data_IF_906103506700
#
_entry.id   IF_906103506700
#
_cell.length_a   1.000
_cell.length_b   1.000
_cell.length_c   1.000
_cell.angle_alpha   90.00
_cell.angle_beta   90.00
_cell.angle_gamma   90.00
#
_symmetry.space_group_name_H-M   'P 1'
#
loop_
_entity.id
_entity.type
_entity.pdbx_description
1 polymer ?
#
# COMPACT_ATOMS: atom_id res chain seq x y z
N UNK A 1 -11.86 -9.07 -31.35
CA UNK A 1 -10.28 -9.68 -30.78
C UNK A 1 -10.54 -10.21 -29.41
N UNK A 2 -10.46 -11.64 -29.29
CA UNK A 2 -10.72 -11.93 -27.70
C UNK A 2 -9.81 -11.29 -26.37
N UNK A 3 -10.15 -10.49 -25.53
CA UNK A 3 -9.25 -9.82 -24.76
C UNK A 3 -8.55 -10.99 -23.69
N UNK A 4 -8.17 -11.29 -23.42
CA UNK A 4 -7.34 -11.87 -22.23
C UNK A 4 -7.83 -12.09 -20.79
N UNK A 5 -8.82 -12.98 -20.31
CA UNK A 5 -9.20 -12.93 -19.33
C UNK A 5 -8.26 -12.13 -17.58
N UNK A 6 -6.69 -12.28 -18.16
CA UNK A 6 -5.80 -11.48 -17.38
C UNK A 6 -5.64 -9.79 -17.46
N UNK A 7 -5.88 -9.88 -18.94
CA UNK A 7 -5.88 -8.19 -19.17
C UNK A 7 -7.49 -7.37 -18.71
N UNK A 8 -8.38 -8.01 -18.44
CA UNK A 8 -10.14 -7.68 -17.48
C UNK A 8 -9.58 -7.62 -16.50
N UNK A 9 -9.44 -8.64 -15.60
CA UNK A 9 -8.82 -8.77 -14.03
C UNK A 9 -7.80 -7.56 -14.16
N UNK A 10 -6.76 -7.41 -14.36
CA UNK A 10 -5.78 -6.20 -14.64
C UNK A 10 -6.64 -4.84 -14.49
N UNK A 11 -7.16 -4.73 -15.28
CA UNK A 11 -8.05 -3.45 -15.76
C UNK A 11 -9.14 -3.58 -14.72
N UNK A 12 -9.71 -4.27 -14.54
CA UNK A 12 -10.79 -4.43 -13.33
C UNK A 12 -10.05 -3.96 -11.86
N UNK A 13 -8.92 -4.72 -10.90
CA UNK A 13 -7.86 -4.23 -10.31
C UNK A 13 -8.09 -2.71 -10.52
N UNK A 14 -7.18 -2.55 -11.48
CA UNK A 14 -6.93 -0.79 -11.69
C UNK A 14 -8.11 0.12 -11.45
N UNK A 15 -9.14 0.04 -11.91
CA UNK A 15 -10.06 0.73 -11.98
C UNK A 15 -10.57 0.93 -10.29
N UNK A 16 -10.58 -0.27 -9.82
CA UNK A 16 -11.26 -0.82 -8.15
C UNK A 16 -10.12 0.29 -7.13
N UNK A 17 -8.53 0.15 -7.54
CA UNK A 17 -8.10 0.78 -6.78
C UNK A 17 -7.57 2.72 -7.22
N UNK A 18 -8.26 3.09 -8.48
CA UNK A 18 -8.20 4.46 -8.12
C UNK A 18 -9.92 4.76 -8.17
N UNK A 19 -10.76 3.37 -8.01
CA UNK A 19 -12.05 4.42 -7.49
C UNK A 19 -11.30 4.63 -5.98
N UNK A 20 -10.78 3.71 -4.96
CA UNK A 20 -10.75 3.78 -3.91
C UNK A 20 -10.22 4.45 -3.43
N UNK A 21 -9.12 5.39 -3.94
CA UNK A 21 -8.48 6.21 -3.88
C UNK A 21 -9.02 7.57 -3.81
N UNK A 22 -10.14 7.48 -4.79
CA UNK A 22 -11.06 8.71 -5.02
C UNK A 22 -11.92 8.89 -4.00
N UNK A 23 -12.51 7.58 -3.63
CA UNK A 23 -13.40 7.82 -2.46
C UNK A 23 -12.72 8.44 -1.11
N UNK A 24 -11.51 7.76 -0.77
CA UNK A 24 -10.64 7.79 0.20
C UNK A 24 -10.25 9.81 0.57
N UNK A 25 -10.45 10.42 -0.92
CA UNK A 25 -9.97 11.35 -1.13
C UNK A 25 -11.58 12.65 -0.68
N UNK A 26 -12.73 11.76 -1.47
CA UNK A 26 -13.80 12.31 -1.21
C UNK A 26 -14.25 12.64 -0.10
N UNK A 27 -13.91 11.43 0.89
CA UNK A 27 -14.27 11.29 2.20
C UNK A 27 -13.65 12.26 3.33
N UNK A 28 -12.48 12.91 2.46
CA UNK A 28 -11.61 14.19 3.73
C UNK A 28 -12.52 15.23 3.66
N UNK A 29 -13.73 15.56 4.17
CA UNK A 29 -14.24 16.98 4.64
C UNK A 29 -13.52 18.02 3.80
N UNK A 30 -13.97 18.99 3.67
CA UNK A 30 -13.73 20.52 3.20
C UNK A 30 -13.01 20.94 4.33
N UNK A 31 -11.70 21.41 4.53
CA UNK A 31 -11.00 21.69 6.08
C UNK A 31 -11.05 23.78 5.33
N UNK A 32 -11.32 24.53 7.07
CA UNK A 32 -11.33 25.79 6.75
C UNK A 32 -9.62 25.94 7.73
N UNK A 33 -8.92 26.90 7.12
CA UNK A 33 -7.95 27.27 7.70
C UNK A 33 -8.16 29.05 7.65
N UNK A 34 -7.99 29.36 9.22
CA UNK A 34 -8.27 30.13 10.07
C UNK A 34 -6.47 31.20 10.26
N UNK A 35 -6.61 32.29 9.74
CA UNK A 35 -4.62 33.22 10.43
C UNK A 35 -5.08 34.46 10.80
N UNK A 36 -4.20 34.34 12.26
CA UNK A 36 -4.17 35.89 12.34
C UNK A 36 -2.76 36.30 12.37
N UNK A 37 -2.30 37.60 12.62
CA UNK A 37 -1.12 38.11 12.36
C UNK A 37 -1.04 38.55 14.25
N UNK A 38 0.03 38.53 14.84
CA UNK A 38 0.46 38.84 15.88
C UNK A 38 1.87 39.80 15.60
N UNK A 39 1.64 41.27 16.30
CA UNK A 39 2.90 42.05 15.91
C UNK A 39 3.44 41.95 17.18
N UNK A 40 4.62 42.18 17.74
CA UNK A 40 5.33 42.26 19.13
C UNK A 40 5.88 44.02 18.56
N UNK A 41 5.11 44.72 19.85
CA UNK A 41 5.08 46.18 20.11
C UNK A 41 6.09 46.00 21.41
N UNK A 42 6.98 47.67 21.81
CA UNK A 42 7.81 48.06 22.46
C UNK A 42 6.51 48.12 23.45
N UNK A 43 6.80 47.84 24.55
CA UNK A 43 5.85 48.58 26.29
C UNK A 43 6.00 49.67 26.43
N UNK A 44 7.11 50.17 26.25
CA UNK A 44 7.26 51.65 26.30
C UNK A 44 8.37 52.20 25.08
N UNK A 45 8.10 53.41 24.94
CA UNK A 45 8.64 54.08 23.61
C UNK A 45 10.41 54.06 23.79
N UNK A 46 10.87 53.90 25.17
CA UNK A 46 12.54 53.78 25.14
C UNK A 46 12.52 52.46 26.05
N UNK A 47 12.49 51.28 25.26
CA UNK A 47 12.35 49.84 25.84
C UNK A 47 13.99 49.82 24.15
N UNK A 48 15.06 50.19 24.64
CA UNK A 48 16.01 49.86 24.35
C UNK A 48 16.43 48.27 24.21
N UNK A 49 15.67 47.30 24.67
CA UNK A 49 16.02 46.22 24.87
C UNK A 49 14.78 45.15 24.29
N UNK A 50 13.64 46.47 23.20
CA UNK A 50 12.70 45.59 22.53
C UNK A 50 13.50 44.82 21.30
N UNK A 51 14.49 45.42 20.70
CA UNK A 51 15.35 44.30 19.35
C UNK A 51 15.81 42.90 20.02
N UNK A 52 16.20 42.92 21.51
CA UNK A 52 16.91 41.60 21.86
C UNK A 52 15.93 41.20 22.27
N UNK A 53 15.30 40.81 23.38
CA UNK A 53 14.29 40.11 23.53
C UNK A 53 13.42 39.93 22.71
N UNK A 54 12.78 40.46 21.40
CA UNK A 54 12.25 40.00 20.54
C UNK A 54 12.58 39.20 19.57
N UNK A 55 13.85 39.52 19.30
CA UNK A 55 14.66 38.68 18.81
C UNK A 55 15.33 36.88 19.43
N UNK A 56 15.15 37.29 20.88
CA UNK A 56 15.61 35.82 21.20
C UNK A 56 14.50 35.27 21.90
N UNK A 57 13.07 35.59 21.70
CA UNK A 57 11.89 34.94 22.79
C UNK A 57 11.08 34.88 21.44
N UNK A 58 10.61 35.52 20.33
CA UNK A 58 9.79 34.78 19.16
C UNK A 58 10.43 33.86 18.81
N UNK A 59 11.38 32.97 18.48
CA UNK A 59 11.48 31.29 18.55
C UNK A 59 10.37 30.71 19.41
N UNK A 60 10.85 31.34 20.59
CA UNK A 60 9.84 30.35 21.69
C UNK A 60 7.83 30.40 21.75
N UNK A 61 7.65 30.98 20.92
CA UNK A 61 6.25 31.42 20.73
C UNK A 61 5.94 29.97 19.91
N UNK A 62 6.70 28.78 19.24
CA UNK A 62 5.89 28.28 18.74
C UNK A 62 6.00 27.04 19.85
N UNK A 63 6.81 26.85 20.86
CA UNK A 63 6.87 26.12 21.59
C UNK A 63 5.32 26.83 22.71
N UNK A 64 5.35 27.80 22.89
CA UNK A 64 4.13 27.97 23.91
C UNK A 64 3.11 27.65 22.95
N UNK A 65 2.83 28.01 21.81
CA UNK A 65 1.38 27.70 21.21
C UNK A 65 1.26 25.97 21.09
N UNK A 66 1.88 25.36 21.68
CA UNK A 66 2.40 23.79 22.03
C UNK A 66 2.05 23.48 23.64
N UNK A 67 2.18 24.42 24.10
CA UNK A 67 1.94 24.03 25.64
C UNK A 67 0.52 23.60 26.29
N UNK A 68 0.72 22.58 27.24
CA UNK A 68 -0.81 21.96 27.57
C UNK A 68 -1.55 23.29 28.51
N UNK A 69 -1.02 24.10 28.77
CA UNK A 69 -2.41 25.23 29.60
C UNK A 69 -2.83 26.21 28.28
N UNK A 70 -2.17 26.27 27.44
CA UNK A 70 -2.51 27.57 25.89
C UNK A 70 -3.34 26.67 25.20
N UNK A 71 -3.15 25.38 24.96
CA UNK A 71 -4.10 24.29 24.26
C UNK A 71 -4.79 24.16 24.86
N UNK A 72 -4.74 23.54 26.33
CA UNK A 72 -6.16 23.37 26.90
C UNK A 72 -7.20 24.41 26.74
N UNK A 73 -6.95 25.88 27.29
CA UNK A 73 -7.79 26.75 27.06
C UNK A 73 -8.00 27.08 25.16
N UNK A 74 -7.88 26.81 24.59
CA UNK A 74 -7.95 26.94 23.36
C UNK A 74 -8.77 25.99 22.41
N UNK A 75 -8.57 24.52 23.58
CA UNK A 75 -8.99 23.67 22.61
C UNK A 75 -10.63 23.69 23.21
N UNK A 76 -10.91 24.69 24.23
CA UNK A 76 -11.71 24.99 25.43
C UNK A 76 -12.73 25.70 24.36
N UNK A 77 -11.99 27.14 24.32
CA UNK A 77 -13.06 28.11 23.38
C UNK A 77 -13.33 27.90 22.26
N UNK A 78 -12.52 27.31 21.39
CA UNK A 78 -12.63 26.40 19.93
C UNK A 78 -14.14 25.03 19.91
N UNK A 79 -14.31 24.46 21.41
CA UNK A 79 -15.03 23.03 21.09
C UNK A 79 -14.41 21.73 20.86
N UNK A 80 -13.16 21.77 20.74
CA UNK A 80 -12.06 20.61 20.18
C UNK A 80 -11.41 20.32 21.73
N UNK A 81 -10.60 19.31 20.79
CA UNK A 81 -9.72 18.47 22.12
C UNK A 81 -8.43 18.87 22.09
N UNK A 82 -7.54 19.32 22.88
CA UNK A 82 -6.20 19.68 23.11
C UNK A 82 -5.09 18.82 22.01
N UNK A 83 -5.21 17.85 21.84
CA UNK A 83 -4.35 16.80 20.95
C UNK A 83 -4.85 17.47 19.57
N UNK A 84 -6.36 17.02 18.97
CA UNK A 84 -6.91 17.53 17.62
C UNK A 84 -6.40 19.21 17.47
N UNK A 85 -6.26 19.75 18.56
CA UNK A 85 -5.55 21.16 18.04
C UNK A 85 -4.25 21.40 18.08
N UNK A 86 -3.29 20.83 18.59
CA UNK A 86 -2.14 20.80 18.22
C UNK A 86 -1.53 20.44 17.14
N UNK A 87 -2.35 19.13 16.73
CA UNK A 87 -1.82 18.91 15.25
C UNK A 87 -2.14 19.76 13.84
N UNK A 88 -3.38 20.75 14.47
CA UNK A 88 -4.05 21.81 13.76
C UNK A 88 -3.20 22.88 13.47
N UNK A 89 -2.53 23.82 14.23
CA UNK A 89 -2.05 24.49 14.91
C UNK A 89 -0.32 24.56 14.16
N UNK A 90 -0.47 25.67 13.07
CA UNK A 90 0.62 26.34 12.19
C UNK A 90 1.32 27.75 12.65
N UNK A 91 2.70 27.85 12.91
CA UNK A 91 3.33 29.10 13.24
C UNK A 91 4.50 29.51 12.58
N UNK A 92 3.75 30.67 11.61
CA UNK A 92 5.05 30.89 10.72
C UNK A 92 5.36 32.11 11.41
N UNK A 93 6.99 32.62 11.68
CA UNK A 93 7.68 33.52 12.31
C UNK A 93 8.38 34.44 10.75
N UNK A 94 7.53 35.82 10.60
CA UNK A 94 8.56 36.81 9.89
C UNK A 94 10.16 36.67 10.14
N UNK A 95 10.46 36.86 9.09
CA UNK A 95 12.14 37.04 10.03
C UNK A 95 12.12 38.13 10.25
N UNK A 96 13.12 38.88 11.01
CA UNK A 96 13.06 40.44 11.32
C UNK A 96 12.24 40.96 10.95
N UNK A 97 11.04 40.78 11.66
CA UNK A 97 9.67 41.53 11.49
C UNK A 97 9.15 41.67 12.66
N UNK A 98 9.09 40.87 13.82
CA UNK A 98 8.94 40.47 15.10
C UNK A 98 7.20 39.90 14.85
N UNK A 99 6.91 39.96 13.74
CA UNK A 99 5.66 39.20 13.51
C UNK A 99 5.32 38.09 13.42
N UNK A 100 4.61 37.05 14.23
CA UNK A 100 4.23 35.70 14.19
C UNK A 100 2.59 35.85 13.47
N UNK A 101 2.89 34.45 12.36
CA UNK A 101 1.27 34.41 11.82
C UNK A 101 0.98 33.02 12.58
N UNK A 102 -0.31 33.09 13.09
CA UNK A 102 -0.99 32.15 13.70
C UNK A 102 -1.59 30.96 12.79
N UNK A 103 -1.93 30.16 12.31
CA UNK A 103 -2.80 29.07 11.29
C UNK A 103 -3.20 28.21 11.89
N UNK A 104 -5.01 27.88 11.65
CA UNK A 104 -5.06 26.73 12.29
C UNK A 104 -6.41 26.47 11.53
N UNK A 105 -6.29 25.29 11.17
CA UNK A 105 -7.20 24.15 10.50
C UNK A 105 -8.24 23.46 11.42
N UNK A 106 -9.67 23.42 10.59
CA UNK A 106 -10.32 23.03 11.75
C UNK A 106 -12.00 22.84 10.20
N UNK A 107 -12.48 22.31 10.71
CA UNK A 107 -14.16 21.56 9.91
C UNK A 107 -15.13 22.75 9.32
N UNK A 108 -14.55 23.90 9.84
CA UNK A 108 -15.61 25.26 9.28
C UNK A 108 -15.26 26.15 9.53
N UNK A 109 -15.45 27.44 8.95
CA UNK A 109 -14.86 28.57 8.89
C UNK A 109 -14.75 29.21 10.01
N UNK A 110 -16.17 28.84 10.79
CA UNK A 110 -16.24 29.18 11.96
C UNK A 110 -15.39 28.58 13.04
N UNK A 111 -15.33 27.69 13.30
CA UNK A 111 -14.54 26.75 14.18
C UNK A 111 -12.87 27.17 14.18
N UNK A 112 -12.73 27.21 12.77
CA UNK A 112 -11.09 28.03 12.37
C UNK A 112 -10.76 29.16 12.79
N UNK A 113 -12.07 30.04 13.16
CA UNK A 113 -11.88 31.85 13.28
C UNK A 113 -11.94 31.91 14.86
N UNK A 114 -12.67 30.82 15.63
CA UNK A 114 -12.90 30.74 16.64
C UNK A 114 -11.45 30.27 17.87
N UNK A 115 -10.88 29.10 16.73
CA UNK A 115 -9.72 28.32 17.22
C UNK A 115 -8.80 29.91 17.27
N UNK A 116 -8.43 30.07 16.35
CA UNK A 116 -7.30 30.53 15.80
C UNK A 116 -7.18 31.94 16.82
N UNK A 117 -8.58 32.74 16.77
CA UNK A 117 -8.52 33.96 18.27
C UNK A 117 -8.36 33.42 19.32
N UNK A 118 -8.68 32.39 19.73
CA UNK A 118 -8.59 31.42 21.35
C UNK A 118 -7.10 31.17 21.25
N UNK A 119 -6.43 30.81 20.12
CA UNK A 119 -4.73 30.70 20.98
C UNK A 119 -4.22 31.74 20.89
N UNK A 120 -4.39 33.02 19.83
CA UNK A 120 -3.73 34.02 19.63
C UNK A 120 -3.99 35.00 21.18
N UNK A 121 -5.41 34.81 21.38
CA UNK A 121 -5.68 35.22 22.80
C UNK A 121 -4.74 34.98 23.96
N UNK A 122 -4.53 33.52 24.19
CA UNK A 122 -3.29 32.85 24.82
C UNK A 122 -2.35 33.05 25.08
N UNK A 123 -2.08 33.36 23.60
CA UNK A 123 -0.20 33.67 23.30
C UNK A 123 -0.11 34.94 23.97
N UNK A 124 -1.31 36.02 23.83
CA UNK A 124 -0.78 37.58 24.64
C UNK A 124 -1.21 37.39 25.81
N UNK A 125 -1.81 36.98 26.35
CA UNK A 125 -2.12 36.77 28.24
C UNK A 125 -0.94 36.22 28.81
N UNK A 126 0.23 34.77 28.39
CA UNK A 126 1.00 34.31 28.72
C UNK A 126 2.15 35.63 28.43
N UNK A 127 2.28 36.43 28.01
CA UNK A 127 2.92 37.88 27.74
C UNK A 127 4.40 37.61 27.73
N UNK A 128 4.46 36.40 26.77
CA UNK A 128 6.14 35.87 27.08
C UNK A 128 7.15 37.11 26.48
N UNK A 129 6.94 38.31 25.99
CA UNK A 129 7.90 39.20 26.07
C UNK A 129 7.91 40.22 27.06
N UNK A 130 7.20 40.31 28.13
CA UNK A 130 7.22 41.14 28.72
C UNK A 130 8.40 41.23 29.81
N UNK A 131 9.21 41.85 30.69
CA UNK A 131 9.07 43.63 30.42
C UNK A 131 9.02 44.44 29.29
N UNK A 132 9.61 43.64 28.25
CA UNK A 132 9.74 44.89 27.54
C UNK A 132 9.04 44.52 26.14
N UNK A 133 8.36 43.54 25.74
CA UNK A 133 7.34 44.12 25.01
C UNK A 133 6.36 43.59 25.18
N UNK A 134 4.91 43.42 24.13
CA UNK A 134 3.74 42.72 24.42
C UNK A 134 3.45 42.24 22.60
N UNK A 135 2.58 40.96 22.90
CA UNK A 135 1.84 40.64 21.34
C UNK A 135 1.08 41.68 21.40
N UNK A 136 0.16 42.11 19.88
CA UNK A 136 -0.66 42.35 19.67
C UNK A 136 -1.43 42.00 18.53
N UNK A 137 -2.77 42.15 17.92
CA UNK A 137 -3.06 41.51 17.04
C UNK A 137 -2.86 42.95 16.18
N UNK A 138 -2.70 42.60 14.84
CA UNK A 138 -2.65 43.14 13.85
C UNK A 138 -3.97 43.64 13.30
N UNK A 139 -4.69 42.31 13.07
CA UNK A 139 -6.11 42.79 12.64
C UNK A 139 -7.16 42.16 13.81
N UNK A 140 -8.12 41.92 14.50
CA UNK A 140 -8.69 41.47 15.29
C UNK A 140 -9.59 40.34 14.22
N UNK A 141 -9.70 40.37 13.24
CA UNK A 141 -10.89 39.57 12.07
C UNK A 141 -9.74 38.94 11.61
N UNK A 142 -10.07 37.40 11.89
CA UNK A 142 -9.27 36.54 11.40
C UNK A 142 -9.67 36.01 10.05
N UNK A 143 -8.23 35.86 9.14
CA UNK A 143 -8.46 35.62 7.64
C UNK A 143 -8.98 34.03 7.71
N UNK A 144 -10.38 33.48 6.88
CA UNK A 144 -10.86 32.71 6.69
C UNK A 144 -10.28 32.14 5.46
N UNK A 145 -10.28 30.87 4.95
CA UNK A 145 -9.44 30.63 3.98
C UNK A 145 -10.03 28.87 3.67
N UNK A 146 -11.37 28.67 2.58
CA UNK A 146 -11.60 27.62 2.08
C UNK A 146 -10.49 26.31 1.76
N UNK A 147 -9.67 25.29 2.84
CA UNK A 147 -8.62 24.39 2.07
C UNK A 147 -9.47 23.33 1.66
N UNK A 148 -9.41 23.21 0.31
CA UNK A 148 -10.36 21.94 -0.64
C UNK A 148 -9.28 21.06 -0.52
N UNK A 149 -9.71 19.95 -1.01
CA UNK A 149 -8.59 18.92 -1.34
C UNK A 149 -8.56 19.53 -2.98
N UNK A 150 -6.78 19.11 -3.08
CA UNK A 150 -6.97 19.72 -4.68
C UNK A 150 -7.21 18.45 -5.34
N UNK A 151 -8.28 18.66 -6.33
CA UNK A 151 -8.86 17.59 -7.04
C UNK A 151 -7.78 16.95 -8.24
N UNK A 152 -6.95 17.74 -8.62
CA UNK A 152 -6.03 17.01 -10.06
C UNK A 152 -5.07 16.43 -9.10
N UNK A 153 -4.35 16.94 -7.80
CA UNK A 153 -3.43 15.74 -7.44
C UNK A 153 -4.27 14.76 -6.76
N UNK A 154 -5.44 14.52 -6.59
CA UNK A 154 -6.39 13.38 -6.42
C UNK A 154 -6.33 12.74 -7.49
N UNK A 155 -7.03 13.41 -8.17
CA UNK A 155 -6.63 12.48 -9.38
C UNK A 155 -5.27 11.78 -10.07
N UNK A 156 -4.20 12.23 -10.01
CA UNK A 156 -2.96 12.16 -10.19
C UNK A 156 -2.93 10.70 -9.88
N UNK A 157 -2.71 11.05 -7.99
CA UNK A 157 -2.51 9.99 -7.28
C UNK A 157 -3.41 8.62 -7.22
N UNK A 158 -4.72 8.99 -7.74
CA UNK A 158 -5.41 7.72 -8.20
C UNK A 158 -5.20 6.97 -9.57
N UNK A 159 -4.47 8.15 -10.83
CA UNK A 159 -3.96 7.34 -11.87
C UNK A 159 -2.73 6.51 -11.28
N UNK A 160 -2.00 7.09 -10.83
CA UNK A 160 -0.57 6.25 -10.62
C UNK A 160 -0.83 5.15 -9.86
N UNK A 161 -1.77 4.95 -8.77
CA UNK A 161 -2.14 3.91 -8.14
C UNK A 161 -2.74 2.99 -8.83
N UNK A 162 -3.73 3.30 -9.49
CA UNK A 162 -4.39 2.13 -10.14
C UNK A 162 -3.45 1.87 -11.23
N UNK A 163 -2.54 2.36 -12.08
CA UNK A 163 -1.51 1.72 -12.48
C UNK A 163 -0.41 0.80 -12.21
N UNK A 164 -0.10 1.08 -11.15
CA UNK A 164 0.39 0.09 -10.25
C UNK A 164 -0.60 -0.82 -9.88
N UNK A 165 -1.64 -1.05 -9.53
CA UNK A 165 -2.19 -2.14 -9.54
C UNK A 165 -2.61 -2.81 -10.83
N UNK A 166 -2.55 -2.13 -11.06
CA UNK A 166 -3.10 -3.18 -13.19
C UNK A 166 -1.72 -3.83 -13.14
N UNK A 167 -0.73 -3.54 -13.28
CA UNK A 167 0.92 -3.71 -13.63
C UNK A 167 0.89 -5.00 -12.67
N UNK A 168 0.63 -4.86 -11.09
CA UNK A 168 0.76 -5.93 -10.02
C UNK A 168 -0.06 -7.44 -10.45
N UNK A 169 -1.24 -7.13 -10.42
CA UNK A 169 -1.94 -7.59 -10.72
C UNK A 169 -1.91 -9.05 -12.10
N UNK A 170 -1.30 -8.04 -13.27
CA UNK A 170 -0.91 -9.06 -14.52
C UNK A 170 0.38 -9.66 -13.99
N UNK A 171 1.04 -9.43 -13.50
CA UNK A 171 2.46 -9.96 -13.42
C UNK A 171 2.47 -11.13 -12.29
N UNK A 172 1.14 -10.93 -11.10
CA UNK A 172 0.92 -11.77 -10.57
C UNK A 172 0.13 -12.95 -10.91
N UNK A 173 -0.16 -12.41 -11.94
CA UNK A 173 -0.96 -13.22 -13.04
C UNK A 173 -0.08 -14.25 -13.87
N UNK A 174 0.91 -13.70 -14.28
CA UNK A 174 2.02 -14.51 -15.07
C UNK A 174 2.85 -15.28 -14.57
N UNK A 175 3.36 -15.03 -12.92
CA UNK A 175 3.65 -15.61 -12.08
C UNK A 175 2.81 -17.06 -11.45
N UNK A 176 1.90 -16.79 -11.57
CA UNK A 176 0.68 -18.14 -11.34
C UNK A 176 0.24 -18.82 -12.45
N UNK A 177 1.03 -18.42 -13.65
CA UNK A 177 0.86 -19.31 -15.04
C UNK A 177 1.35 -20.65 -14.94
N UNK A 178 0.81 -21.59 -15.59
CA UNK A 178 1.46 -22.97 -15.29
C UNK A 178 2.67 -22.91 -16.20
N UNK A 179 3.81 -22.78 -15.52
CA UNK A 179 5.25 -22.42 -15.46
C UNK A 179 5.86 -23.42 -16.81
N UNK A 180 5.21 -24.67 -16.88
CA UNK A 180 5.04 -25.91 -17.89
C UNK A 180 4.77 -25.90 -18.73
N UNK A 181 3.61 -25.07 -19.44
CA UNK A 181 2.63 -25.10 -20.38
C UNK A 181 3.67 -24.96 -21.60
N UNK A 182 4.67 -24.72 -21.78
CA UNK A 182 5.08 -24.32 -22.98
C UNK A 182 6.43 -25.78 -23.15
N UNK A 183 6.76 -26.34 -22.35
CA UNK A 183 7.18 -27.37 -22.28
C UNK A 183 6.48 -28.79 -22.51
N UNK A 184 5.37 -28.63 -21.83
CA UNK A 184 4.16 -29.88 -22.98
C UNK A 184 3.86 -29.73 -24.15
N UNK A 185 3.31 -28.57 -24.74
CA UNK A 185 2.98 -27.49 -26.03
C UNK A 185 4.56 -28.33 -26.79
N UNK A 186 5.60 -27.95 -26.69
CA UNK A 186 6.92 -28.19 -27.21
C UNK A 186 7.19 -30.08 -27.50
N UNK A 187 6.63 -30.97 -26.33
CA UNK A 187 6.26 -32.11 -25.82
C UNK A 187 5.10 -32.70 -27.31
N UNK A 188 4.27 -31.57 -27.32
CA UNK A 188 3.44 -32.09 -28.46
C UNK A 188 2.18 -32.21 -27.40
N UNK A 189 2.19 -32.51 -26.47
CA UNK A 189 1.06 -32.27 -25.74
C UNK A 189 -0.02 -31.14 -25.18
N UNK A 190 -1.04 -31.52 -26.09
CA UNK A 190 -2.13 -31.02 -26.71
C UNK A 190 -2.97 -30.32 -24.97
N UNK A 191 -3.08 -31.51 -24.16
CA UNK A 191 -4.38 -32.08 -23.33
C UNK A 191 -4.00 -31.59 -21.92
N UNK A 192 -5.05 -31.13 -21.19
CA UNK A 192 -4.81 -30.44 -19.49
C UNK A 192 -3.65 -31.41 -19.31
N UNK A 193 -2.78 -31.33 -18.21
CA UNK A 193 -1.97 -31.28 -17.40
C UNK A 193 -1.63 -30.63 -15.95
N UNK A 194 -2.03 -31.59 -14.74
CA UNK A 194 -1.94 -31.17 -13.94
C UNK A 194 -0.46 -30.69 -13.29
N UNK A 195 0.18 -29.41 -12.51
CA UNK A 195 1.05 -28.83 -12.34
C UNK A 195 1.20 -29.30 -10.87
N UNK A 196 1.55 -29.35 -9.98
CA UNK A 196 1.74 -29.70 -8.50
C UNK A 196 3.22 -29.58 -8.32
N UNK A 197 3.16 -28.78 -7.06
CA UNK A 197 4.50 -28.74 -6.26
C UNK A 197 4.82 -29.91 -5.18
N UNK A 198 5.77 -30.26 -5.20
CA UNK A 198 6.30 -31.18 -4.12
C UNK A 198 5.74 -31.00 -2.50
N UNK A 199 6.02 -28.94 -2.50
CA UNK A 199 5.60 -28.88 -1.37
C UNK A 199 3.81 -28.62 -0.60
N UNK A 200 3.19 -29.25 -1.70
CA UNK A 200 1.79 -29.25 -1.40
C UNK A 200 1.55 -30.39 -0.74
N UNK A 201 0.43 -30.00 0.50
CA UNK A 201 0.35 -30.70 1.78
C UNK A 201 -0.92 -31.83 1.08
N UNK A 202 -1.43 -31.39 -0.23
CA UNK A 202 -2.63 -32.16 -0.62
C UNK A 202 -2.22 -33.38 -1.45
N UNK A 203 -0.92 -33.18 -2.51
CA UNK A 203 -0.36 -33.49 -3.70
C UNK A 203 -0.98 -35.05 -3.09
N UNK A 204 -0.45 -35.84 -2.63
CA UNK A 204 -0.75 -37.59 -2.45
C UNK A 204 -2.00 -37.70 -3.43
N UNK A 205 -2.53 -36.82 -1.88
CA UNK A 205 -4.32 -37.64 -2.47
C UNK A 205 -5.02 -36.94 -3.69
N UNK A 206 -4.26 -35.30 -4.66
CA UNK A 206 -4.97 -35.25 -5.79
C UNK A 206 -4.31 -36.18 -7.13
N UNK A 207 -2.83 -36.68 -6.24
CA UNK A 207 -2.50 -38.06 -7.41
C UNK A 207 -2.78 -38.70 -7.65
N UNK A 208 -3.47 -39.46 -6.40
CA UNK A 208 -4.17 -40.80 -6.18
C UNK A 208 -5.78 -40.68 -6.83
N UNK A 209 -6.39 -39.47 -6.72
CA UNK A 209 -7.52 -39.52 -7.24
C UNK A 209 -7.28 -38.79 -8.95
N UNK A 210 -6.24 -38.74 -9.44
CA UNK A 210 -6.07 -38.28 -10.99
C UNK A 210 -5.24 -39.99 -11.18
N UNK A 211 -4.47 -40.64 -10.90
CA UNK A 211 -4.51 -42.14 -10.92
C UNK A 211 -5.46 -43.01 -11.16
N UNK A 212 -6.74 -42.63 -10.15
CA UNK A 212 -7.99 -43.40 -9.94
C UNK A 212 -9.07 -43.33 -11.14
N UNK A 213 -8.71 -41.75 -11.53
CA UNK A 213 -9.55 -41.53 -12.63
C UNK A 213 -8.90 -41.81 -13.93
N UNK A 214 -7.34 -42.10 -14.02
CA UNK A 214 -6.78 -42.41 -15.41
C UNK A 214 -6.93 -43.88 -15.54
N UNK A 215 -7.64 -44.72 -14.77
CA UNK A 215 -7.68 -45.97 -14.67
C UNK A 215 -7.02 -47.05 -15.83
N UNK A 216 -5.41 -46.43 -15.54
CA UNK A 216 -4.21 -46.55 -16.52
C UNK A 216 -3.38 -47.22 -15.21
N UNK A 217 -2.48 -48.40 -15.46
CA UNK A 217 -1.17 -48.97 -14.93
C UNK A 217 -0.41 -47.24 -14.71
N UNK A 218 0.00 -46.87 -13.58
CA UNK A 218 0.61 -45.36 -13.22
C UNK A 218 2.37 -45.75 -13.47
N UNK A 219 3.05 -44.44 -13.93
CA UNK A 219 4.56 -45.32 -14.24
C UNK A 219 4.94 -43.09 -13.94
N UNK A 220 5.62 -43.07 -12.96
CA UNK A 220 6.58 -42.12 -12.58
C UNK A 220 7.92 -41.87 -13.27
N UNK A 221 7.87 -40.88 -13.74
CA UNK A 221 9.32 -40.90 -14.43
C UNK A 221 9.93 -39.13 -14.17
N UNK A 222 11.17 -40.16 -13.79
CA UNK A 222 12.15 -38.81 -13.28
C UNK A 222 12.73 -37.95 -14.68
N UNK A 223 12.68 -36.60 -14.83
CA UNK A 223 13.33 -35.89 -15.53
C UNK A 223 14.69 -35.73 -15.90
N UNK A 224 15.31 -36.10 -14.89
CA UNK A 224 16.89 -36.55 -14.67
C UNK A 224 17.03 -37.23 -13.73
N UNK A 225 18.25 -37.48 -13.70
CA UNK A 225 18.95 -38.58 -12.88
C UNK A 225 18.72 -38.01 -11.15
N UNK A 226 19.08 -36.77 -10.95
CA UNK A 226 19.33 -36.04 -9.41
C UNK A 226 17.78 -36.33 -8.68
N UNK A 227 16.85 -36.97 -9.38
CA UNK A 227 15.12 -37.00 -9.18
C UNK A 227 14.52 -38.18 -9.13
N UNK A 228 15.53 -39.29 -9.41
CA UNK A 228 15.48 -40.52 -9.19
C UNK A 228 15.01 -41.47 -8.35
N UNK A 229 15.41 -40.69 -7.10
CA UNK A 229 15.37 -41.26 -5.68
C UNK A 229 13.89 -40.83 -5.33
N UNK A 230 13.62 -39.14 -5.71
CA UNK A 230 12.42 -38.40 -5.48
C UNK A 230 11.22 -39.00 -6.21
N UNK A 231 11.29 -39.48 -7.72
CA UNK A 231 10.49 -40.77 -8.25
C UNK A 231 9.93 -41.18 -7.69
N UNK A 232 10.64 -42.73 -6.94
CA UNK A 232 10.73 -43.74 -6.44
C UNK A 232 9.98 -43.68 -5.44
N UNK A 233 10.42 -42.67 -4.17
CA UNK A 233 9.25 -42.52 -3.27
C UNK A 233 8.18 -42.35 -3.51
N UNK A 234 7.66 -40.96 -4.64
CA UNK A 234 6.40 -40.90 -5.34
C UNK A 234 6.25 -42.46 -5.47
N UNK A 235 6.83 -42.95 -6.26
CA UNK A 235 6.00 -44.19 -6.98
C UNK A 235 5.87 -45.58 -6.32
N UNK A 236 6.13 -45.41 -4.93
CA UNK A 236 5.63 -46.22 -4.03
C UNK A 236 4.65 -46.14 -2.37
N UNK A 237 4.46 -44.59 -2.85
CA UNK A 237 3.30 -44.24 -2.27
C UNK A 237 2.04 -43.95 -2.87
N UNK A 238 2.10 -44.15 -4.42
CA UNK A 238 0.67 -44.12 -5.36
C UNK A 238 0.13 -45.54 -4.95
N UNK A 239 -1.12 -45.54 -5.30
CA UNK A 239 -1.62 -47.15 -5.39
C UNK A 239 -1.06 -47.79 -6.45
N UNK A 240 -0.91 -48.80 -6.29
CA UNK A 240 0.22 -49.69 -7.31
C UNK A 240 -1.16 -50.27 -8.48
N UNK A 241 -1.31 -49.77 -9.54
CA UNK A 241 -2.60 -50.55 -10.50
C UNK A 241 -1.56 -50.89 -11.47
N UNK A 242 -0.55 -51.47 -11.73
CA UNK A 242 0.16 -52.54 -12.69
C UNK A 242 -0.72 -53.38 -13.06
N UNK A 243 -1.71 -54.12 -12.30
CA UNK A 243 -2.39 -55.46 -12.70
C UNK A 243 -3.80 -54.42 -13.36
N UNK A 244 -3.75 -53.58 -13.45
CA UNK A 244 -4.99 -53.32 -13.91
C UNK A 244 -4.91 -53.24 -15.85
N UNK A 245 -6.03 -53.97 -16.29
CA UNK A 245 -6.30 -54.13 -17.60
C UNK A 245 -6.82 -52.98 -18.68
N UNK A 246 -5.49 -51.95 -18.75
CA UNK A 246 -5.57 -50.91 -19.74
C UNK A 246 -4.65 -50.59 -20.76
N UNK A 247 -5.41 -50.19 -21.86
CA UNK A 247 -4.28 -49.63 -22.78
C UNK A 247 -3.28 -48.67 -22.38
N UNK A 248 -2.27 -48.55 -22.76
CA UNK A 248 -1.10 -47.95 -22.13
C UNK A 248 -1.02 -47.13 -20.88
N UNK A 249 -0.28 -46.56 -20.59
CA UNK A 249 0.11 -45.97 -19.11
C UNK A 249 0.08 -44.80 -18.89
N UNK A 250 -0.48 -44.07 -17.63
CA UNK A 250 -0.32 -42.77 -17.36
C UNK A 250 1.11 -42.49 -16.25
N UNK A 251 1.30 -41.29 -16.78
CA UNK A 251 2.49 -40.96 -16.63
C UNK A 251 2.65 -39.35 -15.82
N UNK A 252 3.76 -39.63 -14.56
CA UNK A 252 3.57 -38.46 -13.66
C UNK A 252 5.37 -38.09 -14.02
N UNK A 253 5.35 -37.04 -14.48
CA UNK A 253 6.73 -36.45 -14.44
C UNK A 253 7.19 -35.64 -13.51
N UNK A 254 8.33 -35.89 -12.77
CA UNK A 254 9.02 -35.22 -11.54
C UNK A 254 10.02 -34.31 -12.12
N UNK A 255 10.29 -32.97 -12.11
CA UNK A 255 10.49 -31.84 -12.91
C UNK A 255 11.39 -30.90 -11.60
N UNK A 256 12.43 -30.19 -11.86
CA UNK A 256 13.02 -29.75 -10.96
C UNK A 256 11.83 -28.41 -10.97
N UNK A 257 11.77 -27.33 -10.14
CA UNK A 257 11.24 -26.27 -10.16
C UNK A 257 11.99 -24.84 -10.97
N UNK A 258 13.36 -25.13 -11.71
CA UNK A 258 13.96 -24.56 -12.46
C UNK A 258 13.62 -24.06 -13.88
N UNK A 259 14.23 -22.72 -14.01
CA UNK A 259 13.68 -22.25 -15.01
C UNK A 259 14.56 -22.56 -16.30
N UNK A 260 15.29 -23.43 -15.93
CA UNK A 260 16.81 -23.72 -16.96
C UNK A 260 16.44 -24.94 -17.34
N UNK A 261 16.03 -25.61 -16.42
CA UNK A 261 16.25 -27.33 -16.75
C UNK A 261 14.45 -27.67 -17.70
N UNK A 262 13.91 -26.89 -18.20
CA UNK A 262 12.87 -26.91 -18.51
C UNK A 262 12.39 -27.88 -19.66
N UNK A 263 13.85 -27.24 -20.61
CA UNK A 263 13.84 -27.94 -21.74
C UNK A 263 14.43 -29.84 -21.60
N UNK A 264 14.64 -30.04 -20.75
CA UNK A 264 14.49 -31.42 -20.32
C UNK A 264 13.52 -32.08 -19.89
N UNK A 265 12.49 -31.18 -19.14
CA UNK A 265 11.07 -31.95 -19.50
C UNK A 265 10.35 -32.05 -20.66
N UNK A 266 10.46 -30.89 -21.84
CA UNK A 266 9.84 -31.19 -22.79
C UNK A 266 10.50 -32.56 -23.86
N UNK A 267 12.22 -32.69 -23.78
CA UNK A 267 12.95 -33.47 -24.03
C UNK A 267 12.41 -35.19 -23.94
N UNK A 268 12.09 -35.24 -22.17
CA UNK A 268 11.77 -36.60 -21.50
C UNK A 268 10.46 -36.97 -22.21
N UNK A 269 9.93 -36.02 -22.10
CA UNK A 269 8.28 -36.34 -22.64
C UNK A 269 7.80 -36.45 -23.80
N UNK A 270 9.28 -35.76 -24.87
CA UNK A 270 8.47 -36.16 -26.45
C UNK A 270 9.15 -37.76 -26.55
N UNK A 271 9.86 -38.40 -25.93
CA UNK A 271 10.55 -39.80 -26.04
C UNK A 271 9.33 -40.87 -25.25
N UNK A 272 8.28 -40.47 -24.94
CA UNK A 272 7.53 -41.24 -24.09
C UNK A 272 6.84 -42.04 -25.33
N UNK A 273 6.21 -43.49 -25.06
CA UNK A 273 5.41 -44.27 -25.99
C UNK A 273 4.35 -43.35 -26.21
N UNK A 274 3.75 -43.60 -27.67
CA UNK A 274 2.11 -43.32 -27.89
C UNK A 274 1.04 -43.22 -27.15
N UNK A 275 1.48 -44.73 -26.62
CA UNK A 275 0.40 -44.97 -25.59
C UNK A 275 0.46 -44.74 -24.30
N UNK A 276 1.01 -43.52 -24.19
CA UNK A 276 1.50 -42.90 -22.36
C UNK A 276 0.75 -41.63 -22.76
N UNK A 277 -0.40 -41.83 -21.58
CA UNK A 277 -0.68 -40.10 -21.20
C UNK A 277 -0.01 -39.61 -20.22
N UNK A 278 0.48 -38.03 -20.48
CA UNK A 278 0.84 -37.37 -18.99
C UNK A 278 -0.57 -36.62 -18.60
N UNK A 279 -0.44 -37.23 -17.16
CA UNK A 279 -1.77 -36.68 -16.47
C UNK A 279 -1.04 -35.67 -15.42
N UNK A 280 0.03 -35.52 -14.66
CA UNK A 280 0.23 -34.72 -13.95
C UNK A 280 2.13 -34.40 -14.26
N UNK A 281 2.56 -33.04 -13.73
CA UNK A 281 4.24 -32.36 -13.73
C UNK A 281 4.01 -32.36 -12.07
N UNK A 282 4.91 -32.61 -11.12
CA UNK A 282 5.62 -32.87 -9.82
C UNK A 282 6.71 -31.87 -10.03
N UNK A 283 6.49 -30.61 -9.33
CA UNK A 283 7.61 -29.60 -9.57
C UNK A 283 8.37 -29.89 -8.09
N UNK A 284 9.30 -30.52 -8.27
CA UNK A 284 10.69 -30.60 -7.12
C UNK A 284 11.45 -29.22 -6.68
#
# INVERSE_FOLDING_TARGET
>A
MKVSRAVLEGVLAAIAVGALVLLAVSLRGAESEGRLALLATPSTPDSAQFGEVTSLAAPAVVQLVRSPSVLDAAAEAAGTTPDRLADAIAVELVPASGVARISVRADSADHAAAAVTAVARAVIDADLLAPAARFRLVDPRPETTSVKPDWRLASGLALVAAVIAGVAMFALRRLRGNPVRAALATAGIGHPVVVAHDDDPALMERLTALCAAAARPVRVLPVSPELAERAEELARTLPDKASEPADGTAVIAVAANDRERRNDLATALAVLPASSVVVAVVLA
#
